data_IF_488626840527
#
_entry.id   IF_488626840527
#
_cell.length_a   1.000
_cell.length_b   1.000
_cell.length_c   1.000
_cell.angle_alpha   90.00
_cell.angle_beta   90.00
_cell.angle_gamma   90.00
#
_symmetry.space_group_name_H-M   'P 1'
#
loop_
_entity.id
_entity.type
_entity.pdbx_description
1 polymer ?
#
# COMPACT_ATOMS: atom_id res chain seq x y z
N UNK A 1 1.16 -15.47 18.02
CA UNK A 1 0.78 -14.16 17.27
C UNK A 1 0.51 -14.02 16.26
N UNK A 2 -0.56 -13.34 15.29
CA UNK A 2 -0.66 -13.26 13.88
C UNK A 2 0.09 -12.36 13.48
N UNK A 3 1.50 -12.63 12.89
CA UNK A 3 2.34 -11.23 12.19
C UNK A 3 1.78 -10.38 11.78
N UNK A 4 1.84 -8.94 11.61
CA UNK A 4 0.98 -7.98 11.29
C UNK A 4 2.06 -7.49 10.06
N UNK A 5 1.00 -7.14 9.25
CA UNK A 5 1.49 -7.04 7.38
C UNK A 5 2.19 -5.30 7.78
N UNK A 6 3.04 -4.63 7.18
CA UNK A 6 3.91 -3.34 7.09
C UNK A 6 2.48 -2.34 7.11
N UNK A 7 1.51 -2.35 6.35
CA UNK A 7 0.67 -1.01 6.09
C UNK A 7 -0.69 -1.35 7.03
N UNK A 8 -0.65 -2.55 7.52
CA UNK A 8 -1.64 -2.76 8.70
C UNK A 8 -1.21 -2.13 9.89
N UNK A 9 0.35 -2.72 10.69
CA UNK A 9 0.92 -1.88 11.40
C UNK A 9 1.36 -0.36 11.67
N UNK A 10 1.03 0.46 10.87
CA UNK A 10 1.08 1.82 10.32
C UNK A 10 -0.45 2.10 10.01
N UNK A 11 -1.49 1.63 11.01
CA UNK A 11 -2.81 1.88 10.97
C UNK A 11 -3.84 2.15 9.26
N UNK A 12 -3.03 1.26 8.48
CA UNK A 12 -3.63 1.76 6.74
C UNK A 12 -4.74 0.29 6.62
N UNK A 13 -5.78 1.24 6.50
CA UNK A 13 -7.31 1.02 6.43
C UNK A 13 -8.18 1.57 5.63
N UNK A 14 -9.14 0.32 4.67
CA UNK A 14 -9.54 0.94 3.44
C UNK A 14 -11.64 0.89 3.39
N UNK A 15 -12.18 0.96 2.73
CA UNK A 15 -13.58 0.76 2.65
C UNK A 15 -14.94 1.38 3.50
N UNK A 16 -15.40 0.50 3.60
CA UNK A 16 -16.96 1.07 4.42
C UNK A 16 -15.94 1.27 6.16
N UNK A 17 -16.01 2.61 6.72
CA UNK A 17 -15.42 2.71 8.20
C UNK A 17 -13.88 2.69 7.90
N UNK A 18 -12.99 3.18 6.56
CA UNK A 18 -11.97 3.13 6.48
C UNK A 18 -11.69 4.76 6.75
N UNK A 19 -9.84 4.95 6.76
CA UNK A 19 -9.84 6.04 6.66
C UNK A 19 -9.85 7.16 6.12
N UNK A 20 -10.18 8.31 6.25
CA UNK A 20 -10.37 9.26 4.74
C UNK A 20 -9.22 9.23 4.14
N UNK A 21 -9.21 9.77 2.91
CA UNK A 21 -8.02 9.76 2.14
C UNK A 21 -6.66 10.27 2.35
N UNK A 22 -7.35 11.41 2.92
CA UNK A 22 -5.61 12.48 3.48
C UNK A 22 -5.23 11.37 4.34
N UNK A 23 -5.65 10.59 5.23
CA UNK A 23 -5.11 9.94 5.84
C UNK A 23 -4.82 8.67 5.82
N UNK A 24 -4.83 8.00 4.78
CA UNK A 24 -4.45 6.88 3.73
C UNK A 24 -3.56 7.04 3.19
N UNK A 25 -3.17 8.51 2.49
CA UNK A 25 -2.13 9.06 1.86
C UNK A 25 -0.89 9.82 2.60
N UNK A 26 -1.23 10.08 3.86
CA UNK A 26 -0.21 10.25 4.64
C UNK A 26 0.69 9.42 5.34
N UNK A 27 -0.42 8.16 6.06
CA UNK A 27 0.27 6.27 6.16
C UNK A 27 1.31 6.58 4.87
N UNK A 28 0.64 6.27 3.69
CA UNK A 28 1.50 5.60 2.79
C UNK A 28 2.92 6.30 2.78
N UNK A 29 2.68 8.10 2.92
CA UNK A 29 4.05 8.40 2.89
C UNK A 29 5.02 8.07 3.70
N UNK A 30 4.48 7.79 5.48
CA UNK A 30 4.99 7.36 6.06
C UNK A 30 5.99 5.57 5.62
N UNK A 31 5.11 5.22 5.32
CA UNK A 31 5.26 4.15 4.40
C UNK A 31 6.54 4.06 3.63
N UNK A 32 6.31 4.78 2.47
CA UNK A 32 7.32 5.38 2.06
C UNK A 32 8.75 5.20 2.20
N UNK A 33 8.81 6.46 3.37
CA UNK A 33 10.22 6.94 4.15
C UNK A 33 10.59 6.72 5.21
N UNK A 34 10.07 5.48 5.96
CA UNK A 34 10.47 5.27 6.78
C UNK A 34 11.00 4.02 6.91
N UNK A 35 11.77 3.13 8.13
CA UNK A 35 12.19 2.49 7.87
C UNK A 35 11.24 1.45 8.35
N UNK A 36 10.80 -0.27 7.89
CA UNK A 36 10.04 -1.39 8.20
C UNK A 36 10.63 -2.23 9.85
N UNK A 37 9.79 -1.80 10.98
CA UNK A 37 10.28 -2.04 12.04
C UNK A 37 10.44 -3.74 12.29
N UNK A 38 11.59 -4.39 12.49
CA UNK A 38 12.17 -5.78 11.98
C UNK A 38 11.35 -6.63 12.97
N UNK A 39 10.07 -6.36 13.41
CA UNK A 39 8.56 -7.61 13.90
C UNK A 39 7.81 -7.54 12.86
N UNK A 40 7.73 -7.05 11.69
CA UNK A 40 6.70 -6.76 10.66
C UNK A 40 7.13 -7.87 9.91
N UNK A 41 6.02 -8.90 9.61
CA UNK A 41 6.55 -9.67 8.39
C UNK A 41 6.99 -9.11 7.16
N UNK A 42 8.04 -10.42 6.91
CA UNK A 42 8.96 -9.93 5.73
C UNK A 42 9.29 -8.42 5.65
N UNK A 43 10.08 -7.64 6.60
CA UNK A 43 10.42 -6.36 6.94
C UNK A 43 11.64 -6.43 5.68
N UNK A 44 12.37 -7.52 5.48
CA UNK A 44 13.97 -6.85 4.87
C UNK A 44 13.50 -6.94 3.29
N UNK A 45 11.90 -7.49 2.61
CA UNK A 45 11.33 -7.05 1.47
C UNK A 45 11.02 -5.83 1.09
N UNK A 46 10.51 -4.92 2.07
CA UNK A 46 10.17 -3.58 1.50
C UNK A 46 11.24 -2.82 1.47
N UNK A 47 12.78 -3.10 1.26
CA UNK A 47 13.83 -2.15 0.59
C UNK A 47 13.81 -0.91 1.32
N UNK A 48 15.20 -0.35 0.78
CA UNK A 48 14.90 1.11 1.93
C UNK A 48 13.98 2.18 1.68
N UNK A 49 14.43 2.96 2.57
CA UNK A 49 12.83 3.77 2.96
C UNK A 49 13.50 5.08 1.28
N UNK A 50 12.17 5.34 1.07
CA UNK A 50 12.74 6.61 0.02
C UNK A 50 13.07 5.70 -1.78
N UNK A 51 13.07 4.57 -2.07
CA UNK A 51 13.70 3.67 -2.42
C UNK A 51 12.82 3.67 -3.94
N UNK A 52 12.94 3.38 -5.18
CA UNK A 52 12.16 2.11 -5.75
C UNK A 52 11.92 1.08 -5.63
N UNK A 53 12.47 0.58 -4.53
CA UNK A 53 12.42 -0.91 -4.24
C UNK A 53 10.99 -0.69 -3.45
N UNK A 54 10.99 0.22 -2.79
CA UNK A 54 9.51 0.55 -1.73
C UNK A 54 8.67 0.92 -2.29
N UNK A 55 8.65 1.90 -3.33
CA UNK A 55 7.84 2.22 -4.03
C UNK A 55 6.55 1.14 -4.73
N UNK A 56 7.45 0.37 -5.73
CA UNK A 56 7.70 -0.87 -5.93
C UNK A 56 6.69 -1.87 -5.21
N UNK A 57 7.30 -1.96 -4.49
CA UNK A 57 7.07 -3.35 -3.02
C UNK A 57 5.32 -2.87 -2.75
N UNK A 58 4.97 -1.20 -2.19
CA UNK A 58 3.99 -1.35 -1.47
C UNK A 58 3.06 -0.86 -3.01
N UNK A 59 3.18 -0.90 -4.42
CA UNK A 59 2.36 -0.93 -5.51
C UNK A 59 1.59 -2.09 -5.55
N UNK A 60 2.63 -2.96 -5.45
CA UNK A 60 2.08 -4.83 -5.48
C UNK A 60 1.46 -4.95 -4.40
N UNK A 61 1.98 -4.62 -2.96
CA UNK A 61 0.51 -4.83 -1.98
C UNK A 61 -0.85 -4.23 -2.60
N UNK A 62 -0.72 -2.75 -2.71
CA UNK A 62 -1.78 -2.54 -3.07
C UNK A 62 -2.91 -3.30 -4.20
N UNK A 63 -2.20 -3.32 -5.40
CA UNK A 63 -2.36 -4.14 -6.34
C UNK A 63 -3.17 -5.90 -6.05
N UNK A 64 -2.38 -5.73 -4.65
CA UNK A 64 -3.00 -7.75 -4.47
C UNK A 64 -3.84 -7.56 -3.74
N UNK A 65 -4.19 -6.80 -2.76
CA UNK A 65 -5.03 -6.48 -1.72
C UNK A 65 -6.38 -6.08 -2.53
N UNK A 66 -6.40 -5.41 -3.76
CA UNK A 66 -7.37 -4.51 -4.22
C UNK A 66 -7.58 -6.06 -5.65
N UNK A 67 -6.87 -7.07 -5.91
CA UNK A 67 -7.05 -7.85 -6.49
C UNK A 67 -8.05 -8.94 -5.58
N UNK A 68 -7.87 -9.39 -4.48
CA UNK A 68 -7.92 -10.21 -3.40
C UNK A 68 -9.46 -10.06 -3.36
N UNK A 69 -9.99 -8.33 -2.71
CA UNK A 69 -11.19 -8.28 -2.43
C UNK A 69 -11.97 -8.39 -3.72
N UNK A 70 -11.52 -8.26 -5.25
CA UNK A 70 -12.11 -8.37 -6.83
C UNK A 70 -12.43 -9.87 -6.44
N UNK A 71 -11.88 -10.83 -6.65
CA UNK A 71 -11.98 -12.03 -6.19
C UNK A 71 -13.05 -12.46 -5.41
N UNK A 72 -13.16 -11.50 -4.05
CA UNK A 72 -13.73 -12.27 -3.32
C UNK A 72 -15.56 -11.62 -3.41
N UNK A 73 -15.70 -11.01 -3.41
CA UNK A 73 -17.03 -10.26 -3.78
C UNK A 73 -16.70 -8.76 -4.00
N UNK A 74 -16.64 -8.58 -5.66
CA UNK A 74 -16.70 -6.89 -5.78
C UNK A 74 -17.64 -6.10 -5.59
N UNK A 75 -18.75 -6.59 -5.59
CA UNK A 75 -19.94 -5.60 -5.20
C UNK A 75 -19.90 -5.24 -3.65
N UNK A 76 -19.53 -6.14 -2.70
CA UNK A 76 -19.79 -5.82 -1.40
C UNK A 76 -18.10 -4.73 -1.27
N UNK A 77 -16.89 -5.24 -1.90
CA UNK A 77 -16.30 -4.48 -1.36
C UNK A 77 -15.40 -3.60 -2.13
N UNK A 78 -16.77 -2.92 -3.25
CA UNK A 78 -16.64 -2.26 -4.14
C UNK A 78 -15.70 -0.75 -3.97
N UNK A 79 -16.20 -0.11 -2.82
CA UNK A 79 -15.37 0.75 -1.69
C UNK A 79 -13.89 1.00 -1.30
N UNK A 80 -13.79 -0.55 -0.72
CA UNK A 80 -11.88 -1.30 -0.32
C UNK A 80 -11.19 -1.15 -1.79
N UNK A 81 -12.23 -1.58 -2.74
CA UNK A 81 -11.59 -1.42 -4.18
C UNK A 81 -10.80 -0.64 -4.59
N UNK A 82 -12.24 0.64 -4.96
CA UNK A 82 -11.48 2.14 -5.08
C UNK A 82 -10.71 2.51 -4.55
N UNK A 83 -10.49 2.81 -3.30
CA UNK A 83 -9.89 3.24 -2.30
C UNK A 83 -8.37 2.85 -2.38
N UNK A 84 -7.80 1.06 -2.97
CA UNK A 84 -6.78 0.78 -3.18
C UNK A 84 -6.31 1.23 -4.74
N UNK A 85 -7.27 1.53 -5.79
CA UNK A 85 -6.84 1.91 -7.07
C UNK A 85 -6.45 3.72 -6.54
N UNK A 86 -7.43 4.24 -5.61
CA UNK A 86 -6.73 5.43 -5.83
C UNK A 86 -5.64 5.91 -5.16
N UNK A 87 -5.69 5.20 -4.03
CA UNK A 87 -4.19 5.01 -3.38
C UNK A 87 -2.43 4.59 -3.85
N UNK A 88 -2.83 3.38 -5.20
CA UNK A 88 -2.10 3.41 -6.30
C UNK A 88 -1.72 4.36 -7.20
N UNK A 89 -2.78 5.39 -7.46
CA UNK A 89 -2.24 6.42 -8.54
C UNK A 89 -1.71 7.40 -7.96
N UNK A 90 -1.84 7.80 -6.32
CA UNK A 90 -1.23 8.51 -5.51
C UNK A 90 0.31 8.02 -5.28
N UNK A 91 0.42 6.60 -5.25
CA UNK A 91 1.59 6.38 -5.22
C UNK A 91 2.63 6.16 -6.65
N UNK A 92 1.94 6.29 -7.27
CA UNK A 92 2.51 6.82 -8.59
C UNK A 92 2.64 7.78 -9.14
N UNK A 93 2.19 8.92 -9.02
CA UNK A 93 2.12 10.01 -8.90
C UNK A 93 3.50 10.92 -8.34
N UNK A 94 3.19 10.79 -7.01
CA UNK A 94 3.99 10.92 -5.90
C UNK A 94 5.29 10.78 -5.65
N UNK A 95 5.79 9.08 -5.74
CA UNK A 95 6.79 8.34 -5.37
C UNK A 95 7.49 7.35 -6.75
N UNK A 96 6.56 7.62 -7.60
CA UNK A 96 7.30 7.07 -9.26
C UNK A 96 8.56 7.75 -9.73
N UNK A 97 9.53 7.26 -9.50
CA UNK A 97 10.76 8.28 -10.08
C UNK A 97 10.94 8.43 -11.29
N UNK A 98 10.53 9.47 -12.33
CA UNK A 98 10.96 9.97 -13.74
C UNK A 98 11.89 9.02 -14.34
N UNK A 99 11.13 8.48 -15.48
CA UNK A 99 11.82 7.24 -16.38
C UNK A 99 11.74 5.96 -16.03
N UNK A 100 11.44 5.57 -14.75
CA UNK A 100 11.48 4.72 -14.29
C UNK A 100 9.90 4.05 -14.52
N UNK A 101 10.44 2.46 -14.82
CA UNK A 101 9.27 1.76 -15.58
C UNK A 101 8.68 0.40 -14.32
N UNK A 102 7.53 0.22 -14.00
CA UNK A 102 7.95 -0.89 -13.66
C UNK A 102 7.46 -1.87 -14.00
N UNK A 103 8.21 -3.07 -14.21
CA UNK A 103 8.61 -4.63 -14.67
C UNK A 103 7.67 -5.36 -14.75
N UNK A 104 6.57 -4.70 -14.50
CA UNK A 104 5.18 -5.72 -14.81
C UNK A 104 4.22 -4.68 -15.50
#
# INVERSE_FOLDING_TARGET
>A
MRQEGFLAHMGYHVGAGGAPVRERHRILDQCYSHRVPEHVENAASWGAPNSFQRVQKMLRTLDGLAENFRRNDPERYADAIADYEEDRHYLLAKHLPLGKRLPW
#
